data_IF_143247472475
#
_entry.id   IF_143247472475
#
_cell.length_a   1.000
_cell.length_b   1.000
_cell.length_c   1.000
_cell.angle_alpha   90.00
_cell.angle_beta   90.00
_cell.angle_gamma   90.00
#
_symmetry.space_group_name_H-M   'P 1'
#
loop_
_entity.id
_entity.type
_entity.pdbx_description
1 polymer ?
#
# COMPACT_ATOMS: atom_id res chain seq x y z
N UNK A 1 6.88 14.55 7.19
CA UNK A 1 5.57 13.61 6.35
C UNK A 1 4.76 13.35 7.00
N UNK A 2 3.64 14.02 6.57
CA UNK A 2 2.25 14.18 7.50
C UNK A 2 1.38 13.33 6.85
N UNK A 3 1.11 12.28 7.72
CA UNK A 3 -0.03 10.91 7.43
C UNK A 3 -1.08 11.43 7.80
N UNK A 4 -2.17 11.83 6.75
CA UNK A 4 -3.44 12.64 7.29
C UNK A 4 -4.54 11.34 6.88
N UNK A 5 -5.78 11.12 8.26
CA UNK A 5 -6.80 10.14 8.56
C UNK A 5 -7.45 9.51 7.46
N UNK A 6 -7.31 9.64 5.92
CA UNK A 6 -8.13 9.03 5.01
C UNK A 6 -7.22 7.88 4.59
N UNK A 7 -6.58 6.64 4.76
CA UNK A 7 -6.40 5.64 4.85
C UNK A 7 -6.80 4.33 5.46
N UNK A 8 -7.41 3.60 5.06
CA UNK A 8 -8.41 2.40 4.94
C UNK A 8 -6.95 1.48 5.48
N UNK A 9 -6.89 1.49 6.92
CA UNK A 9 -6.03 0.23 7.04
C UNK A 9 -6.42 -1.07 7.60
N UNK A 10 -5.75 -1.75 6.60
CA UNK A 10 -6.34 -3.57 6.62
C UNK A 10 -4.77 -4.37 7.01
N UNK A 11 -4.85 -4.18 8.40
CA UNK A 11 -3.41 -5.24 8.79
C UNK A 11 -3.41 -6.51 8.20
N UNK A 12 -2.25 -7.39 8.05
CA UNK A 12 -2.02 -8.45 8.05
C UNK A 12 -0.77 -8.63 8.59
N UNK A 13 -0.57 -9.82 9.20
CA UNK A 13 0.36 -10.37 10.30
C UNK A 13 0.89 -12.03 9.61
N UNK A 14 2.23 -12.25 9.39
CA UNK A 14 2.82 -12.96 8.53
C UNK A 14 4.07 -12.93 9.54
N UNK A 15 3.89 -13.70 10.56
CA UNK A 15 5.29 -13.61 11.45
C UNK A 15 5.40 -12.61 12.52
N UNK A 16 6.59 -12.14 12.44
CA UNK A 16 7.36 -10.76 13.32
C UNK A 16 7.03 -9.81 12.60
N UNK A 17 6.17 -9.79 11.55
CA UNK A 17 6.23 -8.18 10.80
C UNK A 17 4.67 -8.20 10.43
N UNK A 18 4.10 -6.90 11.00
CA UNK A 18 2.74 -6.75 10.74
C UNK A 18 2.78 -5.51 9.15
N UNK A 19 2.12 -6.01 8.83
CA UNK A 19 1.78 -5.35 7.52
C UNK A 19 0.60 -4.26 7.23
N UNK A 20 0.63 -3.08 6.51
CA UNK A 20 -0.56 -2.34 6.43
C UNK A 20 -0.63 -1.66 5.36
N UNK A 21 -2.02 -1.56 4.91
CA UNK A 21 -1.95 -0.52 3.32
C UNK A 21 -2.26 0.60 3.03
N UNK A 22 -2.01 1.74 2.94
CA UNK A 22 -2.28 3.22 2.39
C UNK A 22 -3.09 2.98 1.11
N UNK A 23 -3.93 3.68 0.21
CA UNK A 23 -3.90 4.42 -0.68
C UNK A 23 -3.86 5.78 -1.03
N UNK A 24 -3.28 5.74 -1.87
CA UNK A 24 -3.93 7.40 -2.36
C UNK A 24 -5.59 7.72 -2.63
N UNK A 25 -5.40 9.22 -1.90
CA UNK A 25 -7.00 9.44 -2.49
C UNK A 25 -7.25 9.56 -3.97
N UNK A 26 -6.19 10.12 -4.56
CA UNK A 26 -6.59 9.92 -5.98
C UNK A 26 -6.05 8.41 -6.42
N UNK A 27 -5.74 7.61 -5.83
CA UNK A 27 -5.66 6.08 -6.10
C UNK A 27 -4.75 6.08 -7.60
N UNK A 28 -3.95 7.22 -7.31
CA UNK A 28 -2.79 6.79 -8.32
C UNK A 28 -1.40 5.71 -7.67
N UNK A 29 -1.26 5.78 -6.15
CA UNK A 29 -0.23 5.34 -5.98
C UNK A 29 -1.16 4.24 -4.53
N UNK A 30 -0.47 2.86 -4.77
CA UNK A 30 -0.72 2.04 -3.41
C UNK A 30 0.73 1.97 -2.45
N UNK A 31 0.32 1.94 -1.42
CA UNK A 31 1.74 2.05 -0.28
C UNK A 31 1.35 0.58 0.69
N UNK A 32 2.69 -0.13 0.58
CA UNK A 32 2.20 -1.34 1.90
C UNK A 32 3.58 -0.82 2.74
N UNK A 33 3.05 -0.75 4.04
CA UNK A 33 3.81 -0.48 4.93
C UNK A 33 4.02 -1.82 5.86
N UNK A 34 5.49 -1.78 6.28
CA UNK A 34 5.97 -3.13 6.91
C UNK A 34 6.18 -2.56 8.56
N UNK A 35 5.71 -2.70 9.67
CA UNK A 35 5.70 -2.98 10.84
C UNK A 35 6.82 -3.75 11.43
N UNK A 36 7.39 -3.31 12.57
CA UNK A 36 7.71 -4.35 13.45
C UNK A 36 7.03 -5.40 13.91
N UNK A 37 7.14 -6.54 14.94
CA UNK A 37 6.23 -7.01 15.70
C UNK A 37 5.31 -6.76 16.33
N UNK A 38 5.72 -5.39 16.94
CA UNK A 38 4.29 -5.35 17.85
C UNK A 38 3.57 -3.84 17.45
N UNK A 39 3.79 -4.09 15.99
CA UNK A 39 3.40 -2.79 14.94
C UNK A 39 3.50 -1.49 15.24
N UNK A 40 4.27 -1.33 15.97
CA UNK A 40 4.33 0.26 16.05
C UNK A 40 5.39 1.11 15.64
N UNK A 41 6.55 0.40 15.74
CA UNK A 41 7.32 1.24 14.65
C UNK A 41 7.67 0.62 13.09
N UNK A 42 7.98 1.10 11.88
CA UNK A 42 7.49 1.17 10.76
C UNK A 42 9.33 0.91 10.41
N UNK A 43 9.32 -0.30 9.64
CA UNK A 43 10.59 -0.67 9.45
C UNK A 43 10.88 -1.00 7.87
N UNK A 44 9.84 -1.17 7.07
CA UNK A 44 10.00 -0.69 5.56
C UNK A 44 8.56 -0.15 4.78
N UNK A 45 8.88 0.26 3.77
CA UNK A 45 7.82 0.88 2.73
C UNK A 45 8.04 0.28 1.68
N UNK A 46 7.03 0.10 0.88
CA UNK A 46 6.88 0.29 -0.70
C UNK A 46 5.84 0.86 -1.39
N UNK A 47 5.88 1.44 -2.31
CA UNK A 47 5.28 2.03 -3.28
C UNK A 47 4.92 2.02 -4.29
N UNK A 48 3.92 1.45 -5.28
CA UNK A 48 3.33 0.96 -6.53
C UNK A 48 2.90 1.76 -6.95
N UNK A 49 3.23 2.91 -7.95
CA UNK A 49 2.21 3.83 -9.04
C UNK A 49 1.26 2.91 -9.35
N UNK A 50 -0.04 3.54 -9.62
CA UNK A 50 -0.99 2.83 -10.26
C UNK A 50 -0.95 3.40 -11.50
N UNK A 51 -0.33 2.69 -12.45
CA UNK A 51 -0.17 3.14 -14.05
C UNK A 51 -1.98 2.93 -14.40
N UNK A 52 -2.32 4.07 -14.59
CA UNK A 52 -3.71 3.86 -15.54
C UNK A 52 -3.62 3.22 -16.70
N UNK A 53 -4.04 2.15 -16.99
CA UNK A 53 -3.70 1.57 -18.57
C UNK A 53 -3.92 2.71 -19.43
N UNK A 54 -3.55 3.37 -19.75
CA UNK A 54 -3.94 4.21 -21.02
C UNK A 54 -4.89 3.87 -21.84
N UNK A 55 -5.97 4.28 -21.86
CA UNK A 55 -7.68 3.51 -22.56
C UNK A 55 -6.85 3.46 -24.15
N UNK A 56 -6.27 2.84 -24.49
CA UNK A 56 -5.55 2.69 -25.81
C UNK A 56 -5.23 0.74 -25.90
N UNK A 57 -5.85 0.42 -25.66
CA UNK A 57 -5.85 -0.66 -25.89
C UNK A 57 -5.15 -1.94 -24.72
N UNK A 58 -5.51 -2.79 -23.95
CA UNK A 58 -5.06 -3.89 -23.92
C UNK A 58 -5.64 -4.27 -22.24
N UNK A 59 -6.22 -5.11 -21.69
CA UNK A 59 -6.82 -5.78 -20.52
C UNK A 59 -5.78 -6.84 -20.70
N UNK A 60 -4.89 -7.02 -19.89
CA UNK A 60 -4.40 -7.97 -19.11
C UNK A 60 -3.35 -7.51 -17.96
N UNK A 61 -3.76 -7.57 -16.88
CA UNK A 61 -2.46 -8.07 -16.29
C UNK A 61 -3.45 -9.09 -14.75
N UNK A 62 -3.93 -10.58 -14.83
CA UNK A 62 -4.46 -11.03 -14.31
C UNK A 62 -3.20 -11.58 -13.60
N UNK A 63 -3.27 -11.64 -11.90
CA UNK A 63 -2.64 -11.82 -11.19
C UNK A 63 -3.89 -12.34 -9.79
#
# INVERSE_FOLDING_TARGET
MTVSRTAVERSVWCGDVATGDIVAADRSWFFTLYFDATGTELVACSGVKSERPSQDGGQQLQL
#
